data_IF_259335512134
#
_entry.id   IF_259335512134
#
_cell.length_a   1.000
_cell.length_b   1.000
_cell.length_c   1.000
_cell.angle_alpha   90.00
_cell.angle_beta   90.00
_cell.angle_gamma   90.00
#
_symmetry.space_group_name_H-M   'P 1'
#
loop_
_entity.id
_entity.type
_entity.pdbx_description
1 polymer ?
#
# COMPACT_ATOMS: atom_id res chain seq x y z
N UNK A 1 -13.41 -13.31 31.47
CA UNK A 1 -14.14 -12.56 31.31
C UNK A 1 -14.31 -11.50 30.13
N UNK A 2 -12.92 -10.71 29.66
CA UNK A 2 -12.60 -10.24 28.44
C UNK A 2 -12.56 -11.00 27.15
N UNK A 3 -12.23 -11.76 27.27
CA UNK A 3 -12.36 -12.57 26.40
C UNK A 3 -13.17 -13.89 25.77
N UNK A 4 -14.32 -13.79 26.69
CA UNK A 4 -15.25 -14.61 27.03
C UNK A 4 -16.44 -13.39 25.40
N UNK A 5 -16.55 -11.81 25.87
CA UNK A 5 -17.68 -11.65 25.46
C UNK A 5 -17.06 -11.11 24.03
N UNK A 6 -15.76 -11.52 23.81
CA UNK A 6 -15.48 -11.45 22.40
C UNK A 6 -15.31 -12.50 21.04
N UNK A 7 -15.55 -13.71 21.98
CA UNK A 7 -15.89 -14.96 21.68
C UNK A 7 -17.63 -15.02 21.82
N UNK A 8 -18.26 -14.37 22.46
CA UNK A 8 -19.50 -13.91 22.13
C UNK A 8 -19.69 -13.08 20.90
N UNK A 9 -18.55 -12.10 20.68
CA UNK A 9 -19.18 -11.18 19.11
C UNK A 9 -19.20 -12.32 17.63
N UNK A 10 -18.29 -13.02 17.96
CA UNK A 10 -18.06 -13.92 16.62
C UNK A 10 -19.59 -14.64 16.33
N UNK A 11 -19.75 -15.40 17.04
CA UNK A 11 -21.10 -16.31 17.06
C UNK A 11 -22.28 -16.23 17.49
N UNK A 12 -22.66 -14.58 17.55
CA UNK A 12 -23.90 -13.81 17.16
C UNK A 12 -23.10 -13.43 15.72
N UNK A 13 -22.39 -13.00 15.44
CA UNK A 13 -22.16 -13.05 14.00
C UNK A 13 -22.62 -13.93 13.10
N UNK A 14 -22.40 -15.37 13.13
CA UNK A 14 -22.25 -16.30 12.84
C UNK A 14 -23.81 -16.85 12.79
N UNK A 15 -24.54 -16.85 14.13
CA UNK A 15 -25.89 -17.03 14.21
C UNK A 15 -26.92 -16.35 13.39
N UNK A 16 -26.30 -15.01 13.40
CA UNK A 16 -27.36 -14.09 12.57
C UNK A 16 -27.21 -14.38 11.38
N UNK A 17 -26.15 -14.75 10.66
CA UNK A 17 -26.22 -14.95 9.17
C UNK A 17 -26.83 -16.13 8.88
N UNK A 18 -26.25 -17.20 9.66
CA UNK A 18 -27.20 -18.42 9.86
C UNK A 18 -29.11 -18.20 9.69
N UNK A 19 -28.74 -17.45 10.68
CA UNK A 19 -30.46 -17.17 10.80
C UNK A 19 -30.88 -16.23 9.15
N UNK A 20 -30.47 -15.62 9.16
CA UNK A 20 -30.79 -15.02 7.33
C UNK A 20 -30.83 -15.89 6.34
N UNK A 21 -30.12 -17.08 6.27
CA UNK A 21 -30.64 -18.16 5.75
C UNK A 21 -31.68 -19.06 5.60
N UNK A 22 -32.13 -18.83 6.08
CA UNK A 22 -33.91 -19.24 6.44
C UNK A 22 -35.03 -18.14 5.79
N UNK A 23 -35.57 -18.43 4.80
CA UNK A 23 -36.46 -18.02 3.74
C UNK A 23 -37.26 -17.31 5.01
N UNK A 24 -38.30 -18.07 5.46
CA UNK A 24 -39.29 -17.13 6.69
C UNK A 24 -38.22 -15.92 7.54
N UNK A 25 -36.95 -16.12 8.40
CA UNK A 25 -36.60 -14.99 8.57
C UNK A 25 -36.51 -13.70 7.49
N UNK A 26 -36.41 -14.18 6.33
CA UNK A 26 -35.95 -12.61 4.99
C UNK A 26 -37.74 -12.17 5.08
N UNK A 27 -38.59 -13.44 4.93
CA UNK A 27 -39.92 -12.43 4.81
C UNK A 27 -40.42 -11.77 6.08
N UNK A 28 -40.25 -12.35 7.29
CA UNK A 28 -40.59 -11.54 8.32
C UNK A 28 -39.75 -10.25 8.37
N UNK A 29 -38.60 -10.20 7.86
CA UNK A 29 -37.56 -8.89 7.69
C UNK A 29 -38.28 -8.38 6.85
N UNK A 30 -38.82 -8.16 5.47
CA UNK A 30 -39.30 -7.62 4.65
C UNK A 30 -40.43 -6.83 4.97
N UNK A 31 -41.36 -7.63 5.46
CA UNK A 31 -42.46 -7.14 6.56
C UNK A 31 -42.22 -6.32 7.27
N UNK A 32 -41.30 -6.51 7.57
CA UNK A 32 -40.99 -5.52 9.12
C UNK A 32 -40.47 -4.31 8.30
N UNK A 33 -39.45 -4.07 7.50
CA UNK A 33 -38.67 -2.97 6.50
C UNK A 33 -40.04 -2.18 5.94
N UNK A 34 -41.75 -3.21 5.44
CA UNK A 34 -42.14 -2.34 4.97
C UNK A 34 -42.80 -1.29 5.84
N UNK A 35 -43.00 -1.93 7.23
CA UNK A 35 -43.61 -1.15 8.32
C UNK A 35 -42.65 0.10 8.80
N UNK A 36 -41.32 -0.22 9.02
CA UNK A 36 -40.18 0.34 9.52
C UNK A 36 -39.29 0.57 8.57
N UNK A 37 -38.75 1.62 8.25
CA UNK A 37 -36.93 1.61 7.04
C UNK A 37 -36.14 1.18 8.17
N UNK A 38 -36.22 1.27 9.49
CA UNK A 38 -35.26 1.29 10.70
C UNK A 38 -34.89 -0.37 10.05
N UNK A 39 -35.58 -1.36 10.00
CA UNK A 39 -35.86 -2.51 9.89
C UNK A 39 -34.81 -3.00 8.40
N UNK A 40 -34.88 -2.22 7.52
CA UNK A 40 -33.84 -2.44 6.71
C UNK A 40 -33.04 -2.79 6.23
N UNK A 41 -32.85 -4.13 5.75
CA UNK A 41 -30.58 -4.26 5.50
C UNK A 41 -29.90 -3.32 5.26
N UNK A 42 -30.38 -2.46 4.15
CA UNK A 42 -29.93 -0.82 4.03
C UNK A 42 -29.56 -0.30 5.41
N UNK A 43 -29.84 -0.11 6.47
CA UNK A 43 -30.57 0.71 7.70
C UNK A 43 -28.85 -0.54 8.24
N UNK A 44 -29.72 -2.17 8.69
CA UNK A 44 -28.79 -2.89 9.70
C UNK A 44 -27.64 -3.05 8.91
N UNK A 45 -26.96 -3.63 8.04
CA UNK A 45 -26.03 -3.93 7.36
C UNK A 45 -24.39 -2.74 7.44
N UNK A 46 -24.87 -1.86 7.36
CA UNK A 46 -23.80 -0.76 7.97
C UNK A 46 -23.43 -0.90 9.63
N UNK A 47 -24.16 -1.67 10.37
CA UNK A 47 -23.68 -1.68 11.59
C UNK A 47 -22.30 -2.97 12.12
N UNK A 48 -22.47 -3.23 10.52
CA UNK A 48 -21.27 -4.64 10.25
C UNK A 48 -20.17 -3.89 10.60
N UNK A 49 -20.00 -3.04 9.49
CA UNK A 49 -18.88 -2.25 8.61
C UNK A 49 -17.63 -1.70 9.98
N UNK A 50 -18.16 -1.40 11.05
CA UNK A 50 -16.48 -1.20 12.15
C UNK A 50 -15.98 -2.70 12.43
N UNK A 51 -16.94 -3.83 12.48
CA UNK A 51 -16.17 -4.94 12.59
C UNK A 51 -15.32 -5.46 11.74
N UNK A 52 -15.20 -5.30 10.40
CA UNK A 52 -14.11 -5.55 9.37
C UNK A 52 -12.92 -5.22 9.70
N UNK A 53 -12.85 -4.57 10.77
CA UNK A 53 -11.28 -4.46 11.02
C UNK A 53 -11.29 -4.81 12.59
N UNK A 54 -12.02 -5.32 13.01
CA UNK A 54 -12.05 -5.83 14.67
C UNK A 54 -10.73 -6.86 14.89
N UNK A 55 -10.24 -6.92 16.49
CA UNK A 55 -8.72 -7.05 16.59
C UNK A 55 -8.56 -8.55 16.42
N UNK A 56 -9.81 -9.25 16.96
CA UNK A 56 -10.08 -10.82 16.77
C UNK A 56 -10.11 -11.28 15.40
N UNK A 57 -9.54 -12.29 14.74
CA UNK A 57 -9.67 -12.71 13.95
C UNK A 57 -11.00 -13.36 12.93
N UNK A 58 -11.38 -14.43 14.48
CA UNK A 58 -12.59 -14.43 14.35
C UNK A 58 -13.75 -13.98 14.08
N UNK A 59 -14.12 -12.69 14.42
CA UNK A 59 -14.76 -11.92 14.73
C UNK A 59 -14.68 -11.03 12.74
N UNK A 60 -13.44 -11.04 12.15
CA UNK A 60 -13.19 -10.44 11.09
C UNK A 60 -13.87 -11.69 10.21
N UNK A 61 -13.50 -12.81 10.27
CA UNK A 61 -14.18 -13.98 9.35
C UNK A 61 -15.66 -13.93 9.22
N UNK A 62 -16.44 -14.03 10.28
CA UNK A 62 -17.87 -13.84 10.76
C UNK A 62 -18.55 -12.41 10.06
N UNK A 63 -17.62 -11.49 9.73
CA UNK A 63 -18.43 -10.20 8.97
C UNK A 63 -17.82 -10.90 7.74
N UNK A 64 -16.89 -11.36 7.29
CA UNK A 64 -16.83 -11.36 5.52
C UNK A 64 -17.71 -12.91 4.80
N UNK A 65 -18.00 -13.31 6.10
CA UNK A 65 -18.71 -14.93 5.61
C UNK A 65 -20.50 -14.57 5.83
N UNK A 66 -21.07 -13.18 6.66
CA UNK A 66 -22.22 -12.60 6.99
C UNK A 66 -22.66 -11.94 5.64
N UNK A 67 -21.38 -11.42 5.21
CA UNK A 67 -21.75 -10.61 3.85
C UNK A 67 -21.71 -11.45 2.69
N UNK A 68 -20.87 -12.72 2.41
CA UNK A 68 -21.11 -13.45 1.40
C UNK A 68 -22.25 -14.75 1.54
N UNK A 69 -22.91 -14.90 2.94
CA UNK A 69 -24.50 -15.46 3.11
C UNK A 69 -25.56 -13.98 2.65
N UNK A 70 -25.22 -13.02 2.50
CA UNK A 70 -26.20 -12.09 1.87
C UNK A 70 -26.07 -11.52 0.68
N UNK A 71 -24.95 -12.52 0.32
CA UNK A 71 -24.60 -11.96 -1.41
C UNK A 71 -25.41 -12.90 -2.22
N UNK A 72 -25.10 -14.37 -1.77
CA UNK A 72 -26.26 -15.58 -2.23
C UNK A 72 -27.59 -15.35 -1.97
N UNK A 73 -27.97 -14.57 -1.46
CA UNK A 73 -29.45 -14.34 -1.58
C UNK A 73 -30.09 -13.12 -2.47
N UNK A 74 -30.28 -14.09 -3.71
CA UNK A 74 -30.67 -13.26 -4.85
C UNK A 74 -32.00 -11.73 -4.64
N UNK A 75 -32.43 -12.29 -3.50
CA UNK A 75 -33.84 -11.29 -3.38
C UNK A 75 -33.19 -10.45 -2.39
N UNK A 76 -31.66 -10.04 -2.29
CA UNK A 76 -31.86 -9.25 -1.43
C UNK A 76 -30.84 -8.05 -2.34
N UNK A 77 -31.33 -7.20 -3.19
CA UNK A 77 -30.58 -6.28 -3.62
C UNK A 77 -30.21 -5.00 -2.76
N UNK A 78 -30.82 -4.36 -1.92
CA UNK A 78 -30.85 -3.36 -1.59
C UNK A 78 -30.06 -2.42 -1.04
N UNK A 79 -29.08 -3.56 -0.66
CA UNK A 79 -27.85 -3.32 0.61
C UNK A 79 -26.70 -3.20 0.43
N UNK A 80 -26.48 -3.31 -0.98
CA UNK A 80 -24.88 -3.00 -1.35
C UNK A 80 -24.55 -2.27 -2.13
N UNK A 81 -23.91 -0.86 -1.95
CA UNK A 81 -23.74 0.26 -2.01
C UNK A 81 -22.27 0.40 -2.20
N UNK A 82 -21.77 1.74 -2.41
CA UNK A 82 -20.10 2.34 -2.48
C UNK A 82 -19.74 2.05 -1.06
N UNK A 83 -20.05 1.77 -0.20
CA UNK A 83 -19.27 1.70 1.29
C UNK A 83 -18.58 0.63 1.87
N UNK A 84 -19.86 -0.58 1.41
CA UNK A 84 -19.21 -2.29 1.11
C UNK A 84 -17.88 -2.32 0.11
N UNK A 85 -18.34 -1.61 -1.08
CA UNK A 85 -17.02 -1.67 -1.83
C UNK A 85 -15.65 -1.01 -1.56
N UNK A 86 -15.99 -0.02 -0.70
CA UNK A 86 -14.67 0.71 -0.31
C UNK A 86 -14.24 -0.34 0.80
N UNK A 87 -14.84 -0.90 2.18
CA UNK A 87 -14.48 -1.70 2.83
C UNK A 87 -13.78 -2.83 2.85
N UNK A 88 -14.13 -3.55 1.71
CA UNK A 88 -13.80 -5.04 1.61
C UNK A 88 -12.30 -4.61 0.66
N UNK A 89 -12.58 -3.65 -0.24
CA UNK A 89 -11.53 -3.34 -0.92
C UNK A 89 -10.02 -2.85 0.37
N UNK A 90 -10.55 -1.70 1.02
CA UNK A 90 -9.24 -1.50 1.71
C UNK A 90 -8.70 -2.92 2.83
N UNK A 91 -9.76 -3.84 3.20
CA UNK A 91 -10.02 -4.77 3.64
C UNK A 91 -8.25 -6.24 3.02
N UNK A 92 -8.57 -5.86 1.65
CA UNK A 92 -7.53 -6.37 1.27
C UNK A 92 -6.36 -5.70 1.09
N UNK A 93 -6.47 -4.19 1.53
CA UNK A 93 -4.96 -3.81 1.41
C UNK A 93 -4.37 -4.07 2.64
N UNK A 94 -5.35 -4.31 4.10
CA UNK A 94 -4.72 -3.78 5.27
C UNK A 94 -4.67 -5.08 5.95
N UNK A 95 -4.94 -6.24 5.62
CA UNK A 95 -5.65 -7.54 6.31
C UNK A 95 -3.99 -8.73 5.91
N UNK A 96 -3.47 -8.95 7.53
CA UNK A 96 -2.51 -9.86 7.44
C UNK A 96 -2.54 -10.72 7.27
N UNK A 97 -3.79 -11.46 7.45
CA UNK A 97 -3.91 -12.86 7.62
C UNK A 97 -4.73 -13.18 5.95
N UNK A 98 -3.47 -14.37 6.03
CA UNK A 98 -4.01 -14.94 4.25
C UNK A 98 -5.02 -15.40 4.06
N UNK A 99 -5.69 -16.39 5.34
CA UNK A 99 -7.06 -16.73 4.95
C UNK A 99 -8.20 -15.88 4.92
N UNK A 100 -8.37 -14.99 5.53
CA UNK A 100 -8.75 -13.52 5.94
C UNK A 100 -9.02 -12.95 4.70
N UNK A 101 -7.91 -12.56 4.43
CA UNK A 101 -7.45 -11.97 2.99
C UNK A 101 -8.23 -12.53 1.29
N UNK A 102 -7.60 -13.72 1.47
CA UNK A 102 -8.18 -14.60 0.17
C UNK A 102 -10.21 -14.75 0.65
N UNK A 103 -10.73 -14.65 1.84
CA UNK A 103 -12.02 -14.25 2.09
C UNK A 103 -12.82 -12.96 1.35
N UNK A 104 -11.61 -11.84 1.28
CA UNK A 104 -11.99 -10.71 1.27
C UNK A 104 -12.54 -10.52 0.07
N UNK A 105 -11.22 -10.78 -0.82
CA UNK A 105 -11.21 -11.27 -2.22
C UNK A 105 -12.21 -12.15 -3.08
N UNK A 106 -12.38 -13.41 -1.98
CA UNK A 106 -14.19 -13.73 -2.32
C UNK A 106 -15.26 -13.22 -2.39
N UNK A 107 -15.30 -12.45 -1.04
CA UNK A 107 -16.35 -11.46 -1.03
C UNK A 107 -15.93 -10.08 -1.81
N UNK A 108 -15.25 -9.83 -2.68
CA UNK A 108 -14.93 -8.41 -3.64
C UNK A 108 -15.35 -9.65 -5.11
N UNK A 109 -15.55 -10.33 -5.23
CA UNK A 109 -15.56 -11.14 -6.53
C UNK A 109 -17.12 -11.08 -6.90
N UNK A 110 -17.97 -11.78 -5.43
CA UNK A 110 -19.34 -12.01 -5.37
C UNK A 110 -20.04 -10.27 -5.52
N UNK A 111 -19.68 -9.18 -5.15
CA UNK A 111 -19.98 -8.15 -4.88
C UNK A 111 -20.29 -7.58 -6.04
N UNK A 112 -18.75 -7.88 -7.10
CA UNK A 112 -18.73 -7.18 -8.30
C UNK A 112 -19.72 -8.06 -9.48
N UNK A 113 -20.05 -9.21 -9.40
CA UNK A 113 -20.65 -10.16 -9.94
C UNK A 113 -22.13 -9.75 -9.69
N UNK A 114 -22.79 -9.55 -8.43
CA UNK A 114 -23.99 -9.04 -7.80
C UNK A 114 -23.89 -7.44 -8.69
N UNK A 115 -23.46 -7.28 -8.10
CA UNK A 115 -23.40 -5.50 -8.92
C UNK A 115 -23.68 -5.16 -10.49
N UNK A 116 -23.19 -6.27 -10.96
CA UNK A 116 -23.10 -6.68 -12.42
C UNK A 116 -24.57 -7.65 -13.26
N UNK A 117 -25.17 -7.99 -12.16
CA UNK A 117 -26.28 -9.13 -12.50
C UNK A 117 -27.53 -8.02 -13.22
N UNK A 118 -28.08 -6.39 -12.42
CA UNK A 118 -29.04 -6.32 -13.36
C UNK A 118 -28.53 -5.13 -14.65
N UNK A 119 -29.13 -5.74 -16.04
CA UNK A 119 -28.43 -5.16 -16.99
C UNK A 119 -29.42 -3.69 -16.83
N UNK A 120 -30.39 -3.20 -16.30
CA UNK A 120 -31.15 -2.13 -16.35
C UNK A 120 -30.72 -0.95 -15.58
N UNK A 121 -30.17 -0.94 -14.42
CA UNK A 121 -28.41 -0.08 -13.67
C UNK A 121 -27.58 -0.85 -13.95
N UNK A 122 -26.69 0.34 -14.47
CA UNK A 122 -24.93 0.53 -14.42
C UNK A 122 -24.80 0.44 -12.79
N UNK A 123 -25.53 -0.37 -11.79
CA UNK A 123 -25.09 -0.02 -10.26
C UNK A 123 -23.59 -0.47 -9.98
N UNK A 124 -22.92 -1.19 -10.57
CA UNK A 124 -21.15 -1.52 -10.42
C UNK A 124 -20.40 -0.31 -10.37
N UNK A 125 -20.88 0.66 -11.74
CA UNK A 125 -20.03 1.89 -12.14
C UNK A 125 -20.65 2.84 -10.89
N UNK A 126 -22.11 3.05 -10.89
CA UNK A 126 -22.24 4.19 -9.65
C UNK A 126 -21.60 3.40 -8.50
N UNK A 127 -21.33 2.85 -8.15
CA UNK A 127 -20.76 2.18 -6.64
C UNK A 127 -19.15 2.40 -6.93
N UNK A 128 -18.50 2.10 -7.56
CA UNK A 128 -17.41 2.55 -7.86
C UNK A 128 -16.77 3.35 -8.46
N UNK A 129 -17.27 3.92 -9.62
CA UNK A 129 -16.33 4.57 -10.56
C UNK A 129 -15.82 6.03 -9.58
N UNK A 130 -16.76 6.72 -8.94
CA UNK A 130 -15.75 8.12 -7.88
C UNK A 130 -14.74 7.46 -7.27
N UNK A 131 -14.41 5.96 -6.92
CA UNK A 131 -13.25 5.14 -5.59
C UNK A 131 -12.36 4.56 -7.09
N UNK A 132 -11.86 4.13 -8.05
CA UNK A 132 -11.27 4.05 -8.96
C UNK A 132 -9.53 4.78 -8.70
N UNK A 133 -9.61 5.80 -9.06
CA UNK A 133 -8.32 6.70 -8.97
C UNK A 133 -7.94 6.67 -7.45
N UNK A 134 -9.25 6.33 -6.44
CA UNK A 134 -8.67 6.03 -4.92
C UNK A 134 -7.45 4.96 -4.69
N UNK A 135 -8.74 3.83 -5.46
CA UNK A 135 -8.03 2.31 -5.42
C UNK A 135 -6.42 2.10 -5.65
N UNK A 136 -6.73 2.65 -7.02
CA UNK A 136 -4.98 2.80 -7.87
C UNK A 136 -4.04 3.67 -6.95
N UNK A 137 -4.52 4.94 -5.88
CA UNK A 137 -3.53 5.83 -5.60
C UNK A 137 -2.75 4.75 -4.09
N UNK A 138 -4.02 3.70 -3.51
CA UNK A 138 -3.44 2.94 -2.32
C UNK A 138 -2.78 2.13 -2.63
N UNK A 139 -3.09 1.23 -3.63
CA UNK A 139 -2.49 -0.13 -4.27
C UNK A 139 -0.57 0.69 -4.80
N UNK A 140 -1.10 1.55 -5.39
CA UNK A 140 0.64 1.88 -5.85
C UNK A 140 1.41 3.21 -5.09
N UNK A 141 1.05 3.05 -3.72
CA UNK A 141 1.74 3.80 -2.53
C UNK A 141 3.10 3.42 -2.54
N UNK A 142 4.20 3.86 -2.43
CA UNK A 142 5.72 3.37 -2.60
C UNK A 142 6.27 2.18 -1.08
N UNK A 143 6.40 1.29 -1.67
CA UNK A 143 7.33 0.36 -0.45
C UNK A 143 7.87 1.18 0.63
N UNK A 144 7.67 1.15 1.61
CA UNK A 144 8.03 1.59 2.98
C UNK A 144 7.85 3.51 3.11
N UNK A 145 6.87 3.75 2.56
CA UNK A 145 5.98 5.19 3.13
C UNK A 145 4.87 4.68 3.39
N UNK A 146 4.17 5.76 4.05
CA UNK A 146 2.98 5.67 4.91
C UNK A 146 1.62 5.86 3.92
N UNK A 147 0.55 5.01 4.10
CA UNK A 147 -0.49 5.18 3.38
C UNK A 147 -1.14 6.52 3.42
N UNK A 148 -1.86 6.66 2.71
CA UNK A 148 -2.34 8.57 3.25
C UNK A 148 -4.10 7.99 3.35
N UNK A 149 -4.26 8.09 4.63
CA UNK A 149 -5.32 7.04 5.45
C UNK A 149 -6.25 8.46 5.23
N UNK A 150 -6.80 9.21 4.71
CA UNK A 150 -7.61 9.74 3.73
C UNK A 150 -8.62 9.40 2.54
N UNK A 151 -7.56 8.65 2.01
CA UNK A 151 -8.12 7.58 1.03
C UNK A 151 -9.32 6.32 1.40
N UNK A 152 -9.13 6.04 2.96
CA UNK A 152 -9.85 5.28 3.29
C UNK A 152 -10.99 5.61 4.07
N UNK A 153 -12.20 4.68 3.73
CA UNK A 153 -13.47 4.94 3.98
C UNK A 153 -13.57 4.56 6.15
N UNK A 154 -13.78 5.60 6.98
CA UNK A 154 -13.86 4.78 8.38
C UNK A 154 -15.78 4.81 8.55
N UNK A 155 -16.07 3.45 8.93
CA UNK A 155 -17.43 3.60 9.09
C UNK A 155 -17.93 4.43 10.20
N UNK A 156 -19.44 4.62 10.14
CA UNK A 156 -19.98 5.49 11.27
C UNK A 156 -20.15 4.38 12.43
N UNK A 157 -19.94 4.95 13.79
CA UNK A 157 -20.05 4.37 14.78
C UNK A 157 -18.63 3.65 15.41
N UNK A 158 -19.25 3.23 16.93
CA UNK A 158 -18.01 3.07 18.11
C UNK A 158 -17.11 2.18 17.32
N UNK A 159 -15.95 2.11 17.00
CA UNK A 159 -15.27 1.11 16.51
C UNK A 159 -15.24 0.18 17.93
N UNK A 160 -15.18 -0.65 17.40
CA UNK A 160 -15.38 -2.03 19.05
C UNK A 160 -14.14 -2.90 19.26
N UNK A 161 -13.54 -1.77 20.06
CA UNK A 161 -13.10 -1.96 21.64
C UNK A 161 -12.74 -0.61 22.04
N UNK A 162 -12.95 0.79 22.27
CA UNK A 162 -12.94 1.21 23.24
C UNK A 162 -13.62 1.82 24.08
N UNK A 163 -14.09 0.27 24.92
CA UNK A 163 -14.37 0.70 26.34
C UNK A 163 -13.34 1.17 26.64
N UNK A 164 -12.86 2.39 27.11
CA UNK A 164 -12.43 3.36 28.23
C UNK A 164 -12.38 2.93 29.60
N UNK A 165 -11.50 2.04 30.41
CA UNK A 165 -11.05 1.76 31.50
C UNK A 165 -12.50 3.20 32.26
N UNK A 166 -13.36 2.81 33.29
CA UNK A 166 -13.70 3.37 34.20
C UNK A 166 -13.19 3.64 35.01
N UNK A 167 -12.23 4.71 34.89
CA UNK A 167 -11.31 5.08 36.28
C UNK A 167 -12.64 5.57 37.07
N UNK A 168 -13.11 4.93 38.22
CA UNK A 168 -13.24 5.12 39.43
C UNK A 168 -12.88 6.38 40.13
N UNK A 169 -13.84 7.47 40.20
CA UNK A 169 -13.93 8.45 40.73
C UNK A 169 -13.59 8.39 41.98
N UNK A 170 -11.94 9.40 42.36
CA UNK A 170 -12.41 9.35 43.80
C UNK A 170 -12.69 10.39 44.23
N UNK A 171 -13.76 10.05 45.01
CA UNK A 171 -14.43 10.92 46.15
C UNK A 171 -13.26 11.61 46.89
N UNK A 172 -12.85 13.23 46.56
CA UNK A 172 -12.17 13.75 47.92
C UNK A 172 -12.98 15.41 47.89
N UNK A 173 -13.60 15.39 49.14
CA UNK A 173 -13.69 16.76 49.45
C UNK A 173 -12.93 17.48 50.02
N UNK A 174 -12.63 18.45 49.80
CA UNK A 174 -12.07 19.79 50.66
C UNK A 174 -11.13 20.52 50.20
N UNK A 175 -11.20 22.07 49.71
CA UNK A 175 -10.42 23.22 50.36
C UNK A 175 -9.43 23.43 49.77
N UNK A 176 -9.89 24.80 49.18
CA UNK A 176 -9.24 26.29 49.34
C UNK A 176 -8.61 26.64 48.10
N UNK A 177 -8.90 27.53 47.29
CA UNK A 177 -8.16 28.93 46.79
C UNK A 177 -7.02 28.98 46.77
N UNK A 178 -6.54 29.27 45.13
CA UNK A 178 -6.45 31.05 44.70
C UNK A 178 -6.44 31.13 43.35
N UNK A 179 -6.58 32.50 42.93
CA UNK A 179 -6.89 33.40 41.68
C UNK A 179 -5.98 33.42 40.99
N UNK A 180 -5.99 32.87 39.29
CA UNK A 180 -4.98 33.52 38.42
C UNK A 180 -5.91 33.40 36.92
N UNK A 181 -6.37 34.78 36.73
CA UNK A 181 -6.99 35.09 35.40
C UNK A 181 -6.25 34.96 34.14
N UNK A 182 -5.97 34.04 32.83
CA UNK A 182 -6.42 34.31 32.20
C UNK A 182 -7.28 33.41 30.87
N UNK A 183 -7.68 33.98 30.06
CA UNK A 183 -8.62 34.10 28.69
C UNK A 183 -7.74 33.41 27.95
N UNK A 184 -8.14 31.96 27.57
CA UNK A 184 -7.60 31.57 26.14
C UNK A 184 -8.68 31.05 25.21
N UNK A 185 -8.36 31.25 24.03
CA UNK A 185 -9.57 30.98 23.03
C UNK A 185 -9.86 29.88 23.12
N UNK A 186 -11.22 29.33 22.57
CA UNK A 186 -12.11 28.29 22.26
C UNK A 186 -11.56 27.97 21.02
N UNK A 187 -10.18 26.69 20.70
CA UNK A 187 -10.33 26.26 19.43
C UNK A 187 -10.13 24.66 20.01
N UNK A 188 -11.65 24.31 19.40
CA UNK A 188 -12.07 22.89 19.51
C UNK A 188 -11.21 22.05 18.86
N UNK A 189 -9.92 21.52 19.22
CA UNK A 189 -9.36 20.38 18.67
C UNK A 189 -9.68 19.45 19.97
N UNK A 190 -10.90 18.40 19.09
CA UNK A 190 -10.46 17.16 19.42
C UNK A 190 -9.71 16.27 19.53
N UNK A 191 -8.94 16.06 20.18
CA UNK A 191 -7.74 15.17 20.28
C UNK A 191 -7.94 14.26 20.30
N UNK A 192 -7.47 13.22 19.01
CA UNK A 192 -7.87 12.07 18.25
C UNK A 192 -7.15 11.03 19.62
N UNK A 193 -7.61 10.56 20.56
CA UNK A 193 -6.73 9.81 21.03
C UNK A 193 -6.74 8.71 20.85
N UNK A 194 -4.90 8.85 20.29
CA UNK A 194 -4.34 7.49 19.50
C UNK A 194 -4.52 6.25 20.19
N UNK A 195 -5.65 5.23 20.01
CA UNK A 195 -5.85 4.09 20.20
C UNK A 195 -5.15 3.04 18.88
N UNK A 196 -4.41 2.50 19.71
CA UNK A 196 -4.03 1.51 18.57
C UNK A 196 -4.62 0.58 17.83
N UNK A 197 -4.95 0.97 16.54
CA UNK A 197 -5.60 0.35 15.36
C UNK A 197 -4.99 -0.80 15.32
N UNK A 198 -4.71 -1.87 14.77
CA UNK A 198 -4.46 -3.26 13.90
C UNK A 198 -4.03 -2.83 12.85
N UNK A 199 -4.53 -1.91 12.54
CA UNK A 199 -4.09 -1.64 10.96
C UNK A 199 -2.43 -0.82 10.77
N UNK A 200 -1.95 -0.35 11.84
CA UNK A 200 -0.66 0.98 12.34
C UNK A 200 0.47 0.26 11.58
N UNK A 201 0.99 -1.11 11.75
CA UNK A 201 1.75 -2.00 10.82
C UNK A 201 1.73 -1.69 9.05
N UNK A 202 0.64 -2.05 8.63
CA UNK A 202 0.19 -1.96 7.40
C UNK A 202 -0.25 -0.54 6.65
N UNK A 203 -0.75 0.14 7.35
CA UNK A 203 -0.76 1.35 7.22
C UNK A 203 0.29 2.62 7.16
N UNK A 204 1.68 2.40 8.39
CA UNK A 204 3.03 2.88 8.14
C UNK A 204 3.69 2.27 7.33
N UNK A 205 3.20 0.98 6.91
CA UNK A 205 4.59 0.43 6.37
C UNK A 205 5.50 0.06 6.88
N UNK A 206 5.28 -0.27 8.44
CA UNK A 206 6.52 0.27 9.31
C UNK A 206 7.16 -1.85 9.24
N UNK A 207 8.38 -2.17 8.60
CA UNK A 207 8.37 -2.94 8.03
C UNK A 207 9.58 -3.76 9.40
N UNK A 208 9.64 -3.29 10.57
CA UNK A 208 9.60 -4.07 11.85
C UNK A 208 8.25 -4.52 12.31
N UNK A 209 6.77 -4.28 12.52
CA UNK A 209 6.17 -5.01 12.28
C UNK A 209 5.38 -5.56 11.29
N UNK A 210 5.50 -5.60 10.03
CA UNK A 210 4.62 -6.63 9.18
C UNK A 210 5.90 -6.44 7.83
N UNK A 211 5.92 -7.89 8.03
CA UNK A 211 7.04 -7.90 6.59
C UNK A 211 6.54 -7.53 5.25
N UNK A 212 7.51 -7.34 4.30
CA UNK A 212 7.48 -6.79 2.73
C UNK A 212 6.30 -7.51 2.31
N UNK A 213 6.77 -8.60 2.45
CA UNK A 213 5.80 -10.04 1.77
C UNK A 213 4.53 -9.67 1.91
N UNK A 214 3.82 -9.53 3.71
CA UNK A 214 2.34 -9.14 3.74
C UNK A 214 1.94 -7.72 3.17
N UNK A 215 2.94 -6.85 2.87
CA UNK A 215 2.39 -5.52 2.69
C UNK A 215 2.11 -6.32 0.99
N UNK A 216 3.15 -6.89 0.33
CA UNK A 216 2.61 -6.85 -1.51
C UNK A 216 1.70 -8.01 -1.40
N UNK A 217 1.41 -9.13 -0.46
CA UNK A 217 0.64 -9.83 -0.35
C UNK A 217 -1.11 -9.04 -0.56
N UNK A 218 -1.11 -8.29 0.27
CA UNK A 218 -2.52 -7.12 0.34
C UNK A 218 -2.70 -6.52 -0.95
N UNK A 219 -1.28 -6.00 -1.67
CA UNK A 219 -1.57 -5.24 -2.80
C UNK A 219 -1.86 -5.86 -4.67
N UNK A 220 -0.99 -6.87 -4.26
CA UNK A 220 -1.61 -7.53 -5.23
C UNK A 220 -2.88 -8.86 -5.06
N UNK A 221 -3.26 -9.14 -4.26
CA UNK A 221 -5.12 -9.24 -3.75
C UNK A 221 -5.96 -8.18 -4.28
N UNK A 222 -5.58 -6.94 -4.06
CA UNK A 222 -6.32 -5.74 -4.55
C UNK A 222 -6.40 -5.58 -5.99
N UNK A 223 -4.99 -5.92 -6.43
CA UNK A 223 -4.58 -5.85 -7.74
C UNK A 223 -5.37 -6.99 -8.56
N UNK A 224 -5.58 -7.76 -8.12
CA UNK A 224 -6.63 -9.54 -8.44
C UNK A 224 -7.86 -8.51 -8.40
N UNK A 225 -8.42 -8.03 -7.37
CA UNK A 225 -9.81 -7.20 -7.47
C UNK A 225 -10.09 -6.29 -8.28
N UNK A 226 -9.47 -5.49 -8.53
CA UNK A 226 -9.07 -4.34 -10.11
C UNK A 226 -9.40 -5.30 -11.38
N UNK A 227 -8.66 -6.04 -11.33
CA UNK A 227 -8.83 -6.82 -12.70
C UNK A 227 -10.24 -7.41 -12.51
N UNK A 228 -10.77 -7.84 -11.43
CA UNK A 228 -11.91 -8.75 -11.43
C UNK A 228 -12.92 -7.76 -12.41
N UNK A 229 -12.62 -5.98 -11.34
CA UNK A 229 -13.80 -4.79 -11.58
C UNK A 229 -14.10 -4.67 -12.90
N UNK A 230 -12.58 -4.95 -13.80
CA UNK A 230 -12.48 -4.54 -14.77
C UNK A 230 -13.28 -5.38 -16.33
N UNK A 231 -13.50 -6.76 -15.67
CA UNK A 231 -13.69 -7.98 -16.57
C UNK A 231 -15.40 -7.48 -16.39
N UNK A 232 -15.76 -6.96 -14.81
CA UNK A 232 -17.41 -7.02 -15.35
C UNK A 232 -17.78 -5.05 -15.86
N UNK A 233 -16.70 -4.30 -16.10
CA UNK A 233 -17.48 -3.19 -16.96
C UNK A 233 -17.77 -3.27 -18.28
N UNK A 234 -18.52 -2.09 -17.74
CA UNK A 234 -19.13 -1.78 -19.47
C UNK A 234 -17.81 -1.24 -20.55
N UNK A 235 -18.46 -2.36 -21.37
CA UNK A 235 -17.14 -2.05 -22.73
C UNK A 235 -17.50 -0.71 -23.22
N UNK A 236 -18.21 0.32 -23.27
CA UNK A 236 -18.57 1.45 -23.83
C UNK A 236 -17.53 2.21 -22.68
N UNK A 237 -17.36 2.33 -21.44
CA UNK A 237 -16.75 3.33 -20.51
C UNK A 237 -15.70 2.85 -20.25
N UNK A 238 -15.11 1.50 -20.76
CA UNK A 238 -14.23 0.61 -19.61
C UNK A 238 -12.68 1.45 -20.39
N UNK A 239 -12.58 1.67 -21.61
CA UNK A 239 -11.44 2.45 -22.26
C UNK A 239 -10.92 3.81 -21.14
N UNK A 240 -12.07 4.61 -21.52
CA UNK A 240 -12.00 5.73 -20.67
C UNK A 240 -11.70 5.86 -19.56
N UNK A 241 -12.00 5.18 -19.19
CA UNK A 241 -11.90 4.52 -17.01
C UNK A 241 -10.75 4.49 -16.49
N UNK A 242 -10.26 3.23 -17.14
CA UNK A 242 -8.92 2.40 -16.84
C UNK A 242 -7.83 3.16 -17.48
N UNK A 243 -7.75 3.10 -19.00
CA UNK A 243 -6.85 3.52 -19.81
C UNK A 243 -5.33 4.28 -18.95
N UNK A 244 -6.04 5.74 -18.82
CA UNK A 244 -4.95 6.65 -17.87
C UNK A 244 -4.21 5.62 -16.79
N UNK A 245 -5.21 5.26 -16.21
CA UNK A 245 -4.43 4.59 -14.76
C UNK A 245 -3.09 3.77 -15.31
N UNK A 246 -3.58 2.52 -16.17
CA UNK A 246 -3.05 1.18 -16.25
C UNK A 246 -1.69 2.14 -17.12
N UNK A 247 -1.81 2.76 -18.32
CA UNK A 247 -0.36 3.40 -18.91
C UNK A 247 0.46 4.44 -18.22
N UNK A 248 -0.21 5.27 -16.76
CA UNK A 248 0.48 5.65 -16.48
C UNK A 248 1.19 4.78 -14.90
N UNK A 249 0.83 3.70 -15.04
CA UNK A 249 1.85 2.36 -13.73
C UNK A 249 2.56 1.99 -14.52
N UNK A 250 1.78 1.53 -15.78
CA UNK A 250 2.94 0.81 -16.48
C UNK A 250 4.32 1.14 -16.91
N UNK A 251 4.19 2.74 -17.75
CA UNK A 251 5.65 3.77 -17.79
C UNK A 251 6.23 4.66 -16.51
N UNK A 252 5.72 4.06 -14.76
CA UNK A 252 6.12 4.79 -14.02
C UNK A 252 7.42 4.52 -13.48
N UNK A 253 8.43 5.21 -13.22
CA UNK A 253 9.56 5.09 -12.78
C UNK A 253 9.95 4.20 -11.33
N UNK A 254 8.62 3.49 -11.14
CA UNK A 254 8.43 2.71 -9.83
C UNK A 254 8.39 1.14 -10.74
N UNK A 255 9.70 0.02 -10.14
CA UNK A 255 9.45 -0.78 -10.52
C UNK A 255 8.25 -1.65 -9.72
N UNK A 256 7.91 -1.53 -8.38
CA UNK A 256 6.44 -1.54 -7.94
C UNK A 256 5.28 -1.35 -8.60
N UNK A 257 5.16 -0.25 -8.62
CA UNK A 257 4.07 0.48 -10.08
C UNK A 257 3.99 -0.42 -11.23
N UNK A 258 5.08 -0.88 -11.71
CA UNK A 258 4.93 -1.23 -12.83
C UNK A 258 4.51 -2.55 -13.19
N UNK A 259 4.87 -3.75 -12.07
CA UNK A 259 4.76 -4.82 -11.87
C UNK A 259 3.06 -4.63 -11.63
N UNK A 260 2.64 -4.46 -10.11
CA UNK A 260 0.79 -4.02 -9.55
C UNK A 260 0.33 -3.94 -10.86
N UNK A 261 0.63 -2.89 -12.05
CA UNK A 261 -0.03 -2.45 -13.02
C UNK A 261 -0.09 -4.20 -14.09
N UNK A 262 1.10 -4.41 -14.31
CA UNK A 262 0.83 -5.44 -14.84
C UNK A 262 0.17 -7.07 -14.05
N UNK A 263 -0.15 -6.93 -13.13
CA UNK A 263 -0.85 -7.67 -12.41
C UNK A 263 -2.22 -7.80 -12.44
N UNK A 264 -2.73 -6.30 -12.13
CA UNK A 264 -4.18 -5.75 -12.96
C UNK A 264 -4.50 -6.22 -14.28
N UNK A 265 -3.33 -5.79 -15.07
CA UNK A 265 -4.15 -6.41 -16.66
C UNK A 265 -3.79 -7.76 -16.96
N UNK A 266 -2.99 -8.60 -16.27
CA UNK A 266 -2.92 -9.81 -16.52
C UNK A 266 -4.43 -10.44 -15.93
N UNK A 267 -4.77 -10.22 -14.62
CA UNK A 267 -5.77 -10.61 -13.66
C UNK A 267 -7.29 -9.74 -14.38
N UNK A 268 -7.14 -8.89 -15.15
CA UNK A 268 -8.56 -8.42 -16.19
C UNK A 268 -8.49 -9.24 -16.75
N UNK A 269 -7.52 -9.65 -17.79
CA UNK A 269 -7.41 -10.56 -19.26
C UNK A 269 -7.77 -12.56 -18.62
N UNK A 270 -7.34 -12.29 -17.20
CA UNK A 270 -8.06 -14.01 -16.86
C UNK A 270 -8.96 -14.19 -16.59
N UNK A 271 -9.81 -12.27 -16.09
CA UNK A 271 -11.49 -13.03 -15.49
C UNK A 271 -12.44 -12.23 -16.39
N UNK A 272 -11.98 -12.09 -17.61
CA UNK A 272 -12.35 -11.70 -18.70
C UNK A 272 -13.01 -12.91 -19.07
N UNK A 273 -14.47 -13.24 -19.35
CA UNK A 273 -15.35 -14.20 -19.60
C UNK A 273 -15.18 -14.08 -21.30
N UNK A 274 -14.14 -14.80 -21.81
CA UNK A 274 -13.93 -15.01 -23.09
C UNK A 274 -14.58 -16.47 -23.45
N UNK A 275 -16.20 -16.07 -23.89
CA UNK A 275 -16.87 -17.29 -24.89
C UNK A 275 -15.74 -17.22 -25.75
N UNK A 276 -15.24 -18.80 -26.04
CA UNK A 276 -13.77 -19.10 -26.12
C UNK A 276 -13.32 -18.76 -27.51
N UNK A 277 -14.46 -18.25 -28.18
CA UNK A 277 -14.41 -17.69 -30.17
C UNK A 277 -14.42 -16.87 -30.13
N UNK A 278 -13.75 -15.77 -29.67
CA UNK A 278 -13.41 -14.53 -29.99
C UNK A 278 -12.14 -13.75 -29.20
N UNK A 279 -11.09 -13.93 -29.73
CA UNK A 279 -9.63 -13.13 -29.28
C UNK A 279 -9.97 -11.74 -28.43
N UNK A 280 -9.57 -11.86 -27.04
CA UNK A 280 -10.12 -10.73 -26.67
C UNK A 280 -9.44 -9.29 -27.15
N UNK A 281 -8.66 -9.43 -28.15
CA UNK A 281 -8.55 -7.70 -29.27
C UNK A 281 -9.07 -7.33 -29.84
N UNK A 282 -10.62 -8.12 -29.95
CA UNK A 282 -11.58 -7.80 -30.84
C UNK A 282 -13.00 -7.66 -29.80
N UNK A 283 -12.65 -7.23 -28.44
CA UNK A 283 -13.68 -7.58 -27.66
C UNK A 283 -13.48 -5.80 -26.78
N UNK A 284 -12.43 -5.48 -27.39
CA UNK A 284 -12.13 -3.93 -26.45
C UNK A 284 -10.83 -3.16 -27.14
N UNK A 285 -11.04 -2.04 -27.84
CA UNK A 285 -9.93 -1.30 -28.31
C UNK A 285 -8.37 -1.20 -27.10
N UNK A 286 -9.16 -1.14 -25.70
CA UNK A 286 -8.11 -1.08 -24.87
C UNK A 286 -7.32 -2.30 -24.63
N UNK A 287 -7.33 -3.39 -25.04
CA UNK A 287 -6.91 -4.85 -25.36
C UNK A 287 -5.46 -4.41 -26.13
N UNK A 288 -5.57 -3.87 -27.52
CA UNK A 288 -5.07 -3.59 -28.42
C UNK A 288 -3.86 -2.32 -27.66
N UNK A 289 -4.39 -1.30 -26.85
CA UNK A 289 -3.50 -0.36 -26.65
C UNK A 289 -2.50 -0.88 -25.84
N UNK A 290 -2.85 -1.49 -24.36
CA UNK A 290 -1.89 -2.14 -23.68
C UNK A 290 -1.10 -3.22 -24.17
N UNK A 291 -1.87 -3.98 -24.87
CA UNK A 291 -0.88 -5.24 -25.45
C UNK A 291 0.04 -4.77 -26.57
N UNK A 292 0.10 -3.74 -27.08
CA UNK A 292 0.96 -2.97 -27.55
C UNK A 292 1.99 -2.10 -27.29
N UNK A 293 1.48 -1.97 -26.00
CA UNK A 293 2.41 -0.80 -25.21
C UNK A 293 3.22 -1.97 -23.83
N UNK A 294 2.97 -3.18 -23.71
CA UNK A 294 3.45 -4.18 -23.17
C UNK A 294 4.38 -4.93 -24.07
N UNK A 295 4.20 -4.70 -25.37
CA UNK A 295 5.65 -5.37 -26.30
C UNK A 295 6.39 -4.68 -26.31
N UNK A 296 6.05 -3.41 -26.60
CA UNK A 296 6.91 -1.97 -26.26
C UNK A 296 7.85 -2.30 -25.37
N UNK A 297 7.08 -2.26 -24.26
CA UNK A 297 7.92 -2.81 -23.05
C UNK A 297 8.94 -3.89 -22.78
N UNK A 298 8.81 -4.59 -23.28
CA UNK A 298 9.67 -6.24 -23.65
C UNK A 298 10.70 -6.17 -24.48
N UNK A 299 10.38 -5.33 -26.02
CA UNK A 299 11.54 -4.90 -26.76
C UNK A 299 12.80 -3.98 -26.43
N UNK A 300 12.12 -3.27 -25.16
CA UNK A 300 12.85 -2.19 -24.59
C UNK A 300 13.89 -3.18 -23.79
N UNK A 301 14.95 -1.94 -24.21
CA UNK A 301 16.09 -2.26 -22.66
C UNK A 301 15.41 -1.47 -21.51
N UNK A 302 15.88 -2.37 -20.37
CA UNK A 302 15.12 -2.22 -18.80
C UNK A 302 15.70 -0.30 -18.70
N UNK A 303 14.95 -0.08 -17.88
CA UNK A 303 15.28 1.39 -17.24
C UNK A 303 16.42 1.20 -16.60
N UNK A 304 17.16 2.54 -17.33
CA UNK A 304 18.18 2.58 -16.26
C UNK A 304 18.46 2.64 -14.87
N UNK A 305 17.32 3.27 -14.23
CA UNK A 305 17.01 3.56 -12.71
C UNK A 305 15.13 3.32 -12.46
N UNK A 306 15.23 3.38 -11.43
CA UNK A 306 14.16 2.95 -10.45
C UNK A 306 13.93 3.55 -9.53
N UNK A 307 13.17 4.13 -9.05
CA UNK A 307 12.83 5.50 -7.93
C UNK A 307 13.18 5.06 -6.64
N UNK A 308 12.55 3.49 -6.38
CA UNK A 308 13.22 2.55 -4.94
C UNK A 308 14.06 2.66 -4.79
N UNK A 309 15.22 2.74 -5.72
CA UNK A 309 16.94 2.88 -5.23
C UNK A 309 16.97 3.89 -4.45
N UNK A 310 16.59 5.18 -4.64
CA UNK A 310 17.12 6.36 -4.17
C UNK A 310 17.72 6.04 -2.58
N UNK A 311 17.14 5.39 -2.50
CA UNK A 311 17.31 5.50 -0.59
C UNK A 311 18.90 4.33 -0.69
N UNK A 312 18.95 3.44 -1.96
CA UNK A 312 20.28 2.72 -1.40
C UNK A 312 21.42 3.67 -2.41
N UNK A 313 20.93 4.37 -3.22
CA UNK A 313 22.21 5.28 -3.75
C UNK A 313 22.43 6.64 -2.67
N UNK A 314 21.72 6.96 -1.63
CA UNK A 314 21.67 7.92 -1.14
C UNK A 314 22.61 7.12 0.18
N UNK A 315 22.91 5.81 0.40
CA UNK A 315 23.69 5.02 1.23
C UNK A 315 25.05 5.01 0.36
N UNK A 316 24.80 4.51 -0.57
CA UNK A 316 26.14 4.50 -1.37
C UNK A 316 26.88 5.83 -1.60
N UNK A 317 26.40 7.08 -1.58
CA UNK A 317 27.08 8.54 -1.80
C UNK A 317 27.56 8.69 -0.33
N UNK A 318 26.88 8.38 1.15
CA UNK A 318 27.50 8.56 2.29
C UNK A 318 28.48 7.64 2.65
N UNK A 319 28.84 6.54 1.46
CA UNK A 319 29.65 5.88 2.15
C UNK A 319 30.98 6.01 1.14
N UNK A 320 30.71 6.47 0.06
CA UNK A 320 31.71 7.20 -0.86
C UNK A 320 32.34 8.08 -0.08
N UNK A 321 31.55 9.22 0.12
CA UNK A 321 32.05 10.53 1.42
C UNK A 321 33.01 9.81 2.46
N UNK A 322 32.74 9.10 3.02
CA UNK A 322 33.22 8.54 4.13
C UNK A 322 34.46 7.94 3.82
N UNK A 323 34.49 7.52 2.46
CA UNK A 323 35.82 6.79 2.38
C UNK A 323 36.58 8.52 1.95
N UNK A 324 36.33 9.36 0.92
CA UNK A 324 37.17 10.17 0.83
C UNK A 324 37.23 11.27 2.02
N UNK A 325 36.64 11.11 2.93
CA UNK A 325 37.31 11.84 4.18
C UNK A 325 38.25 10.99 4.81
N UNK A 326 38.11 9.13 4.83
CA UNK A 326 39.49 8.48 5.02
C UNK A 326 40.47 8.76 4.63
N UNK A 327 40.77 9.80 3.40
CA UNK A 327 42.00 9.88 2.67
C UNK A 327 42.40 11.28 3.28
N UNK A 328 41.92 11.38 3.54
CA UNK A 328 41.84 13.20 4.42
C UNK A 328 42.46 12.88 5.53
N UNK A 329 41.46 12.08 6.99
CA UNK A 329 41.88 11.84 8.02
C UNK A 329 43.18 11.24 8.23
N UNK A 330 43.09 10.14 7.50
CA UNK A 330 44.11 8.59 7.82
C UNK A 330 45.02 8.65 7.20
N UNK A 331 45.27 9.36 5.25
CA UNK A 331 45.74 9.47 4.07
C UNK A 331 46.94 10.47 3.75
N UNK A 332 46.31 11.42 5.20
CA UNK A 332 46.65 12.55 4.90
C UNK A 332 46.75 13.43 3.67
N UNK A 333 46.12 13.20 3.01
CA UNK A 333 45.77 13.49 1.67
C UNK A 333 45.51 15.36 1.57
N UNK A 334 45.76 16.54 1.03
CA UNK A 334 45.40 17.77 0.87
C UNK A 334 43.61 17.38 0.55
N UNK A 335 43.00 18.23 1.48
CA UNK A 335 41.42 18.57 0.99
C UNK A 335 41.63 19.05 -0.28
N UNK A 336 42.46 19.78 -0.75
CA UNK A 336 42.00 20.32 -2.44
C UNK A 336 42.00 19.30 -3.74
N UNK A 337 42.87 18.17 -3.15
CA UNK A 337 43.06 17.23 -4.32
C UNK A 337 42.05 16.14 -4.27
N UNK A 338 40.91 16.18 -3.21
CA UNK A 338 39.45 15.10 -3.08
C UNK A 338 38.66 16.05 -3.99
N UNK A 339 38.02 15.15 -4.96
CA UNK A 339 37.25 15.75 -5.70
C UNK A 339 35.66 15.75 -5.71
N UNK A 340 34.98 16.49 -6.47
CA UNK A 340 33.66 16.78 -5.60
C UNK A 340 32.70 16.05 -5.59
N UNK A 341 31.89 15.43 -4.80
CA UNK A 341 31.01 14.85 -4.77
C UNK A 341 29.74 14.86 -4.84
N UNK A 342 28.66 15.18 -6.27
CA UNK A 342 27.45 15.65 -6.32
C UNK A 342 26.55 15.61 -4.83
N UNK A 343 25.69 16.36 -4.56
CA UNK A 343 25.45 16.79 -3.47
C UNK A 343 23.85 15.63 -3.36
N UNK A 344 23.31 15.53 -4.64
CA UNK A 344 22.03 14.58 -4.53
C UNK A 344 22.15 13.67 -5.86
N UNK A 345 21.35 12.31 -5.34
CA UNK A 345 21.13 11.69 -6.36
C UNK A 345 19.79 11.42 -7.19
N UNK A 346 20.25 10.66 -8.19
CA UNK A 346 18.96 10.80 -9.57
C UNK A 346 17.34 9.96 -8.65
N UNK A 347 16.81 10.74 -8.86
CA UNK A 347 15.61 10.93 -8.42
C UNK A 347 15.12 11.73 -7.27
N UNK A 348 15.75 12.56 -6.70
CA UNK A 348 15.86 13.31 -5.98
C UNK A 348 15.90 15.10 -6.60
N UNK A 349 15.82 15.22 -7.35
CA UNK A 349 15.79 16.17 -8.00
C UNK A 349 15.78 16.44 -10.13
N UNK A 350 14.97 16.81 -10.60
CA UNK A 350 14.88 16.80 -12.00
C UNK A 350 16.23 17.44 -13.08
N UNK A 351 16.81 17.11 -13.35
CA UNK A 351 18.16 17.84 -13.70
C UNK A 351 17.36 19.20 -15.18
N UNK A 352 17.13 19.91 -14.34
CA UNK A 352 16.88 21.04 -15.16
C UNK A 352 18.05 21.86 -16.00
N UNK A 353 19.28 21.35 -15.59
CA UNK A 353 20.61 22.56 -15.83
C UNK A 353 21.70 21.30 -16.40
N UNK A 354 22.34 21.26 -17.33
CA UNK A 354 23.68 20.63 -17.61
C UNK A 354 24.63 20.83 -16.65
N UNK A 355 24.68 21.55 -15.42
CA UNK A 355 25.51 21.93 -14.65
C UNK A 355 25.64 21.23 -13.41
N UNK A 356 24.12 20.79 -13.42
CA UNK A 356 23.72 19.96 -12.00
C UNK A 356 24.17 18.59 -12.39
N UNK A 357 25.24 17.62 -11.96
CA UNK A 357 25.46 16.88 -11.98
C UNK A 357 24.78 15.80 -11.03
N UNK A 358 23.69 14.82 -11.44
CA UNK A 358 23.58 13.76 -10.16
C UNK A 358 24.58 12.74 -9.70
N UNK A 359 24.72 12.60 -8.51
CA UNK A 359 25.05 10.94 -8.23
C UNK A 359 24.40 9.61 -8.97
N UNK A 360 25.03 9.13 -8.75
CA UNK A 360 24.81 7.86 -9.70
C UNK A 360 25.55 6.72 -9.44
N UNK A 361 25.35 5.42 -9.85
CA UNK A 361 25.88 4.12 -9.29
C UNK A 361 27.29 4.79 -10.36
N UNK A 362 27.20 4.79 -11.75
CA UNK A 362 28.59 4.71 -12.14
C UNK A 362 29.43 6.15 -12.03
N UNK A 363 28.97 7.40 -11.14
CA UNK A 363 29.69 8.02 -10.29
C UNK A 363 30.54 7.30 -9.02
N UNK A 364 29.68 6.17 -8.49
CA UNK A 364 30.06 5.64 -7.28
C UNK A 364 31.14 4.72 -7.94
N UNK A 365 31.50 4.04 -9.30
CA UNK A 365 32.13 2.84 -9.32
C UNK A 365 33.53 3.51 -9.87
N UNK A 366 33.16 4.78 -10.69
CA UNK A 366 34.32 5.68 -10.54
C UNK A 366 34.88 6.26 -9.69
N UNK A 367 34.40 6.85 -8.71
CA UNK A 367 35.17 7.07 -6.99
C UNK A 367 35.74 5.69 -6.44
N UNK A 368 34.92 4.70 -6.73
CA UNK A 368 35.83 4.03 -5.57
C UNK A 368 36.75 2.74 -6.57
N UNK A 369 36.92 3.20 -7.76
CA UNK A 369 38.09 2.32 -8.77
C UNK A 369 39.62 3.63 -9.25
N UNK A 370 38.94 3.91 -9.94
CA UNK A 370 39.44 5.28 -10.75
C UNK A 370 39.75 6.54 -9.87
N UNK A 371 39.38 6.97 -9.02
CA UNK A 371 40.07 8.30 -8.14
C UNK A 371 40.16 7.52 -6.83
N UNK A 372 40.15 6.14 -6.58
CA UNK A 372 40.49 5.37 -5.29
C UNK A 372 42.12 5.34 -5.69
N UNK A 373 42.36 4.69 -6.88
CA UNK A 373 43.96 4.14 -7.02
C UNK A 373 44.63 6.00 -7.21
N UNK A 374 43.92 6.75 -8.04
CA UNK A 374 44.51 7.68 -7.86
C UNK A 374 45.10 8.56 -6.69
N UNK A 375 44.27 8.44 -5.69
CA UNK A 375 44.30 9.10 -4.42
C UNK A 375 45.55 8.28 -3.40
N UNK A 376 45.52 6.65 -3.59
CA UNK A 376 45.96 5.55 -3.48
C UNK A 376 47.55 6.27 -3.45
N UNK A 377 47.65 6.44 -4.64
CA UNK A 377 49.27 6.81 -5.08
C UNK A 377 50.14 7.73 -4.31
N UNK A 378 49.13 8.62 -4.31
CA UNK A 378 49.58 9.91 -3.31
C UNK A 378 49.86 9.73 -1.93
N UNK A 379 49.27 8.56 -1.01
CA UNK A 379 49.69 8.12 0.07
C UNK A 379 50.68 6.82 0.21
N UNK A 380 50.92 6.54 -1.00
CA UNK A 380 52.09 5.98 -1.02
C UNK A 380 53.35 6.45 -1.49
N UNK A 381 53.33 7.37 -2.10
CA UNK A 381 54.36 8.45 -2.32
C UNK A 381 55.47 8.70 -1.29
N UNK A 382 54.11 9.16 -0.34
CA UNK A 382 54.19 10.07 1.11
C UNK A 382 55.10 8.98 2.34
N UNK A 383 54.45 8.20 2.60
CA UNK A 383 54.96 7.10 4.03
C UNK A 383 55.88 6.32 3.73
N UNK A 384 56.14 5.94 4.97
CA UNK A 384 57.34 5.14 5.37
C UNK A 384 56.88 3.99 5.33
N UNK A 385 57.44 2.80 5.34
CA UNK A 385 56.76 1.24 4.84
C UNK A 385 56.35 0.80 6.65
N UNK A 386 56.50 1.01 7.09
CA UNK A 386 55.67 0.41 8.49
C UNK A 386 53.95 1.22 9.02
N UNK A 387 53.93 1.85 8.53
CA UNK A 387 52.80 2.84 9.34
C UNK A 387 51.73 3.14 8.17
N UNK A 388 52.55 2.23 6.81
CA UNK A 388 51.81 2.24 5.22
C UNK A 388 50.71 1.29 5.49
N UNK A 389 51.07 -0.36 5.73
CA UNK A 389 50.13 -1.26 5.57
C UNK A 389 48.66 -1.04 6.40
N UNK A 390 48.74 -0.56 8.02
CA UNK A 390 47.85 -0.10 8.28
C UNK A 390 46.78 0.97 7.86
N UNK A 391 47.25 2.37 7.01
CA UNK A 391 46.49 2.74 6.55
C UNK A 391 45.96 2.41 5.30
N UNK A 392 46.56 2.16 4.71
CA UNK A 392 46.14 1.02 3.40
C UNK A 392 45.39 0.14 3.72
N UNK A 393 45.59 -1.01 4.61
CA UNK A 393 44.15 -1.50 5.29
C UNK A 393 42.56 -1.37 5.22
N UNK A 394 42.96 0.55 6.39
CA UNK A 394 41.85 1.09 6.43
C UNK A 394 41.09 1.48 5.48
N UNK A 395 41.87 2.17 4.56
CA UNK A 395 41.45 2.43 2.66
C UNK A 395 40.51 1.47 1.73
N UNK A 396 41.03 0.60 1.90
CA UNK A 396 40.80 -0.73 1.35
C UNK A 396 39.00 -1.75 1.99
N UNK A 397 39.14 -0.91 3.26
CA UNK A 397 37.84 -1.89 4.38
C UNK A 397 37.14 -0.48 3.94
N UNK A 398 36.97 0.72 3.64
CA UNK A 398 36.39 1.72 3.07
C UNK A 398 35.70 1.19 1.66
N UNK A 399 36.94 1.13 0.68
CA UNK A 399 36.90 1.00 -0.93
C UNK A 399 35.52 -0.58 -0.75
N UNK A 400 36.09 -1.78 -0.07
CA UNK A 400 35.29 -2.61 -0.42
C UNK A 400 33.79 -2.23 0.36
N UNK A 401 33.71 -1.62 1.49
CA UNK A 401 32.07 -1.38 1.68
C UNK A 401 31.53 -0.58 0.70
N UNK A 402 32.00 0.62 -0.03
CA UNK A 402 30.95 1.09 -1.41
C UNK A 402 31.21 -0.16 -2.68
N UNK A 403 32.53 -0.71 -2.61
CA UNK A 403 32.01 -1.58 -3.53
C UNK A 403 31.28 -3.00 -3.38
N UNK A 404 30.71 -3.07 -2.35
CA UNK A 404 29.19 -4.21 -2.01
C UNK A 404 28.39 -3.18 -2.06
N UNK A 405 27.99 -2.45 -1.94
CA UNK A 405 26.90 -1.35 -1.72
C UNK A 405 26.67 -0.96 -3.09
N UNK A 406 27.41 -1.34 -4.04
CA UNK A 406 27.61 -1.09 -5.87
C UNK A 406 26.56 -2.28 -5.71
N UNK A 407 27.51 -3.32 -5.81
CA UNK A 407 26.79 -4.99 -5.67
C UNK A 407 25.67 -5.41 -5.47
N UNK A 408 25.01 -4.61 -4.30
CA UNK A 408 23.94 -4.73 -3.78
C UNK A 408 22.96 -3.88 -4.59
N UNK A 409 23.64 -2.45 -4.75
CA UNK A 409 22.64 -1.99 -5.84
C UNK A 409 22.19 -2.46 -7.36
N UNK A 410 23.03 -3.26 -7.73
CA UNK A 410 22.77 -3.50 -9.46
C UNK A 410 22.13 -4.80 -8.93
N UNK A 411 22.06 -5.57 -8.32
CA UNK A 411 21.71 -7.18 -7.80
C UNK A 411 20.16 -6.57 -7.52
N UNK A 412 19.35 -5.99 -6.76
CA UNK A 412 18.29 -4.50 -6.38
C UNK A 412 17.68 -4.28 -7.97
N UNK A 413 18.47 -3.95 -8.86
CA UNK A 413 17.91 -3.56 -9.84
C UNK A 413 17.69 -4.44 -10.96
N UNK A 414 18.72 -5.62 -10.89
CA UNK A 414 18.48 -6.45 -11.86
C UNK A 414 17.19 -6.99 -11.50
N UNK A 415 16.86 -7.54 -10.12
CA UNK A 415 15.77 -8.20 -9.93
C UNK A 415 14.21 -7.55 -10.00
N UNK A 416 14.81 -6.19 -10.71
CA UNK A 416 13.55 -5.04 -11.11
C UNK A 416 13.22 -4.52 -12.41
N UNK A 417 14.44 -5.00 -12.97
CA UNK A 417 14.24 -5.13 -14.23
C UNK A 417 13.49 -6.68 -14.72
#
# INVERSE_FOLDING_TARGET
>A
LKDDLTASTASVMDFLAKLFSFPTVLEYMRAAALSDSNHSLKTLIPRLYPFFRHTITSVRVAVLNTLLTFLGMNEIEEWVDHRTFRLVFQNMIVEEKKDVLGLSLKVWSCLVSHASSSVAENKLVHFTSQHIGTWFSIIMTPLGTPIDRRLFFVPDGPIPMEIAPVTALPSSTSSRRNSGRSQSNNNGNTVLTSSHSIDTGMLQQDFALVSVDIVLRGRVTASKGLGILMSYWPNDSLETTFKDFILAYLSSPWASNKQLAAVITEEWSRSTIVNIQTPLTQVSPLVSIISSFMISILESNPPNFYSELVSVLRRIRAECQAMLNTFVSVGKVSPNNIPPLPTQVIGEAIQTDNSTTLFSVEVAAEMSENVFKNLLTQVLGRNRKSSTEDVESQLHDRQRRVVASIGYYEATKQKND
#
